data_IF_554922252402
#
_entry.id   IF_554922252402
#
_cell.length_a   1.000
_cell.length_b   1.000
_cell.length_c   1.000
_cell.angle_alpha   90.00
_cell.angle_beta   90.00
_cell.angle_gamma   90.00
#
_symmetry.space_group_name_H-M   'P 1'
#
loop_
_entity.id
_entity.type
_entity.pdbx_description
1 polymer ?
#
# COMPACT_ATOMS: atom_id res chain seq x y z
N UNK A 1 33.35 -30.62 -4.74
CA UNK A 1 33.96 -29.08 -4.47
C UNK A 1 32.43 -28.32 -5.24
N UNK A 2 31.62 -29.52 -5.89
CA UNK A 2 30.67 -28.72 -6.72
C UNK A 2 29.36 -27.88 -5.85
N UNK A 3 29.54 -29.28 -4.96
CA UNK A 3 27.91 -28.89 -3.57
C UNK A 3 27.89 -27.49 -3.18
N UNK A 4 29.13 -27.38 -2.37
CA UNK A 4 29.44 -26.33 -1.68
C UNK A 4 29.49 -25.11 -2.67
N UNK A 5 29.88 -24.57 -3.93
CA UNK A 5 29.75 -23.32 -4.30
C UNK A 5 28.65 -23.07 -4.62
N UNK A 6 27.91 -24.15 -5.02
CA UNK A 6 26.18 -23.98 -5.64
C UNK A 6 25.33 -23.66 -4.58
N UNK A 7 26.12 -24.27 -3.29
CA UNK A 7 25.08 -23.64 -1.82
C UNK A 7 25.47 -22.13 -1.60
N UNK A 8 26.62 -21.77 -1.64
CA UNK A 8 27.31 -20.45 -1.42
C UNK A 8 26.54 -19.62 -2.24
N UNK A 9 26.22 -19.47 -3.60
CA UNK A 9 25.29 -19.03 -4.75
C UNK A 9 23.87 -18.62 -4.03
N UNK A 10 23.59 -19.71 -3.91
CA UNK A 10 21.84 -19.72 -3.81
C UNK A 10 22.18 -19.35 -1.84
N UNK A 11 23.13 -19.09 -0.68
CA UNK A 11 22.88 -18.39 -0.30
C UNK A 11 22.99 -17.06 -0.40
N UNK A 12 23.92 -16.49 -1.18
CA UNK A 12 24.02 -14.87 -1.40
C UNK A 12 22.85 -14.60 -2.39
N UNK A 13 22.22 -15.51 -3.38
CA UNK A 13 21.41 -15.23 -3.53
C UNK A 13 19.66 -14.49 -2.73
N UNK A 14 19.43 -15.05 -1.68
CA UNK A 14 18.71 -14.58 -0.77
C UNK A 14 18.92 -13.88 0.32
N UNK A 15 20.38 -13.41 0.39
CA UNK A 15 20.37 -12.13 1.72
C UNK A 15 19.86 -11.07 0.97
N UNK A 16 20.11 -10.83 -0.51
CA UNK A 16 19.55 -9.36 -1.40
C UNK A 16 17.86 -9.46 -0.94
N UNK A 17 17.46 -10.40 -0.73
CA UNK A 17 15.84 -9.62 -0.27
C UNK A 17 15.61 -9.26 1.22
N UNK A 18 16.91 -9.15 1.80
CA UNK A 18 16.60 -8.50 2.62
C UNK A 18 16.96 -6.96 2.59
N UNK A 19 17.31 -6.70 1.80
CA UNK A 19 18.05 -5.42 0.97
C UNK A 19 16.99 -4.13 1.54
N UNK A 20 15.61 -4.59 0.35
CA UNK A 20 14.09 -3.59 0.79
C UNK A 20 13.90 -3.19 2.45
N UNK A 21 14.05 -4.37 2.96
CA UNK A 21 13.32 -4.60 3.83
C UNK A 21 14.75 -3.58 5.38
N UNK A 22 15.97 -3.93 5.00
CA UNK A 22 17.49 -2.39 5.54
C UNK A 22 16.91 -1.27 5.27
N UNK A 23 17.01 -1.12 4.11
CA UNK A 23 16.19 0.00 3.17
C UNK A 23 14.68 0.85 4.31
N UNK A 24 13.61 0.02 4.51
CA UNK A 24 13.13 0.29 5.29
C UNK A 24 13.44 0.89 6.47
N UNK A 25 14.38 0.40 7.03
CA UNK A 25 14.67 0.99 8.67
C UNK A 25 14.88 2.29 8.72
N UNK A 26 15.57 2.96 7.32
CA UNK A 26 16.21 4.21 7.01
C UNK A 26 14.79 5.42 6.58
N UNK A 27 13.59 4.64 6.21
CA UNK A 27 12.54 5.39 6.03
C UNK A 27 12.14 6.58 6.50
N UNK A 28 11.50 6.55 7.81
CA UNK A 28 11.72 8.17 8.84
C UNK A 28 12.67 9.03 8.47
N UNK A 29 13.53 8.56 8.30
CA UNK A 29 15.31 9.32 8.15
C UNK A 29 14.90 9.83 6.75
N UNK A 30 14.42 9.44 5.77
CA UNK A 30 14.32 9.93 3.94
C UNK A 30 13.56 11.11 4.53
N UNK A 31 12.19 10.52 4.99
CA UNK A 31 11.60 11.84 4.98
C UNK A 31 11.61 12.83 5.88
N UNK A 32 12.33 12.85 6.96
CA UNK A 32 13.68 13.91 7.73
C UNK A 32 14.25 14.96 6.84
N UNK A 33 15.03 14.01 6.47
CA UNK A 33 16.00 14.48 4.84
C UNK A 33 14.98 15.40 3.90
N UNK A 34 13.74 15.01 3.00
CA UNK A 34 12.86 15.56 2.62
C UNK A 34 12.34 16.71 3.11
N UNK A 35 11.40 16.65 4.59
CA UNK A 35 11.63 17.68 5.09
C UNK A 35 12.98 19.01 5.47
N UNK A 36 13.53 18.75 5.92
CA UNK A 36 15.06 19.68 6.00
C UNK A 36 15.59 20.09 4.27
N UNK A 37 15.40 19.59 4.00
CA UNK A 37 15.59 19.52 2.30
C UNK A 37 15.14 20.97 1.45
N UNK A 38 13.75 20.83 2.02
CA UNK A 38 12.56 21.69 1.38
C UNK A 38 12.42 22.96 2.27
N UNK A 39 13.20 22.98 3.54
CA UNK A 39 13.03 24.18 4.37
C UNK A 39 14.18 24.84 3.96
N UNK A 40 15.29 24.27 3.43
CA UNK A 40 16.34 24.72 3.09
C UNK A 40 16.21 25.00 1.54
N UNK A 41 15.19 25.24 0.79
CA UNK A 41 14.99 25.61 -0.03
C UNK A 41 16.18 24.87 -1.20
N UNK A 42 16.13 23.57 -0.92
CA UNK A 42 17.18 22.74 -1.69
C UNK A 42 16.63 21.48 -2.61
N UNK A 43 15.91 22.09 -3.87
CA UNK A 43 15.15 21.13 -4.71
C UNK A 43 15.64 19.72 -4.89
N UNK A 44 16.75 19.86 -5.62
CA UNK A 44 18.27 18.53 -5.71
C UNK A 44 18.10 17.58 -4.50
N UNK A 45 18.06 17.70 -3.00
CA UNK A 45 17.81 17.20 -1.66
C UNK A 45 16.54 16.32 -1.54
N UNK A 46 15.57 17.22 -1.56
CA UNK A 46 14.23 17.42 -1.39
C UNK A 46 13.98 16.04 -2.46
N UNK A 47 13.84 16.07 -3.94
CA UNK A 47 13.53 15.30 -4.61
C UNK A 47 14.54 13.62 -4.73
N UNK A 48 16.45 13.66 -4.06
CA UNK A 48 16.79 12.52 -3.90
C UNK A 48 15.93 11.85 -2.19
N UNK A 49 15.49 12.77 -1.36
CA UNK A 49 14.92 12.39 0.02
C UNK A 49 13.86 11.31 -1.02
N UNK A 50 13.05 12.34 -1.01
CA UNK A 50 11.49 11.72 -1.93
C UNK A 50 12.00 10.57 -2.56
N UNK A 51 13.01 10.25 -3.19
CA UNK A 51 13.30 9.03 -4.46
C UNK A 51 13.77 8.16 -3.17
N UNK A 52 14.21 8.11 -2.46
CA UNK A 52 14.89 7.15 -1.15
C UNK A 52 13.41 6.36 -0.65
N UNK A 53 12.64 7.69 -0.55
CA UNK A 53 11.26 7.18 0.23
C UNK A 53 10.87 6.01 -0.53
N UNK A 54 10.60 6.62 -1.64
CA UNK A 54 10.11 5.41 -2.72
C UNK A 54 10.88 4.12 -3.16
N UNK A 55 11.87 3.99 -2.92
CA UNK A 55 13.31 3.38 -3.20
C UNK A 55 12.95 1.92 -2.50
N UNK A 56 12.25 2.21 -0.73
CA UNK A 56 11.84 1.27 -0.23
C UNK A 56 10.52 0.27 -0.77
N UNK A 57 9.52 1.07 -1.38
CA UNK A 57 8.61 0.24 -1.56
C UNK A 57 9.26 -0.35 -3.13
N UNK A 58 9.72 -0.06 -4.13
CA UNK A 58 9.82 0.15 -5.15
C UNK A 58 11.22 -1.26 -5.61
N UNK A 59 11.75 -1.53 -4.24
CA UNK A 59 13.25 -2.23 -3.98
C UNK A 59 12.67 -3.75 -3.66
N UNK A 60 11.18 -3.17 -2.56
CA UNK A 60 10.48 -4.61 -2.08
C UNK A 60 9.69 -4.99 -3.37
N UNK A 61 9.28 -4.28 -3.99
CA UNK A 61 8.70 -5.46 -5.30
C UNK A 61 9.39 -5.57 -6.92
N UNK A 62 10.81 -5.13 -6.78
CA UNK A 62 12.21 -6.17 -7.20
C UNK A 62 12.16 -7.18 -6.76
N UNK A 63 12.23 -7.56 -4.91
CA UNK A 63 12.00 -8.47 -4.58
C UNK A 63 10.85 -9.41 -5.05
N UNK A 64 9.47 -9.26 -5.04
CA UNK A 64 8.34 -10.28 -5.19
C UNK A 64 8.43 -10.36 -6.23
N UNK A 65 9.44 -9.56 -7.27
CA UNK A 65 9.12 -10.23 -8.96
C UNK A 65 9.91 -11.26 -9.35
N UNK A 66 11.16 -10.94 -8.68
CA UNK A 66 12.21 -12.15 -8.73
C UNK A 66 11.79 -13.16 -7.76
N UNK A 67 11.18 -12.95 -6.80
CA UNK A 67 10.40 -14.53 -5.73
C UNK A 67 9.34 -15.09 -6.17
N UNK A 68 8.31 -13.85 -6.94
CA UNK A 68 7.20 -14.40 -7.60
C UNK A 68 7.63 -15.54 -9.00
N UNK A 69 8.81 -15.48 -9.58
CA UNK A 69 8.76 -16.40 -10.53
C UNK A 69 9.29 -17.93 -10.26
N UNK A 70 9.86 -18.01 -8.72
CA UNK A 70 10.61 -18.81 -8.19
C UNK A 70 9.18 -20.20 -7.74
N UNK A 71 9.38 -21.24 -8.70
CA UNK A 71 8.46 -22.29 -8.01
C UNK A 71 8.54 -22.37 -6.43
N UNK A 72 7.77 -22.59 -6.00
CA UNK A 72 7.31 -22.59 -4.21
C UNK A 72 7.75 -24.29 -3.76
N UNK A 73 9.06 -24.43 -3.39
CA UNK A 73 9.58 -26.09 -2.95
C UNK A 73 9.60 -25.54 -1.33
N UNK A 74 10.50 -24.19 -0.86
CA UNK A 74 10.40 -24.13 0.55
C UNK A 74 9.75 -23.51 1.26
N UNK A 75 9.56 -23.18 2.62
CA UNK A 75 9.53 -21.91 3.66
C UNK A 75 9.79 -20.93 4.09
N UNK A 76 11.20 -21.13 3.07
CA UNK A 76 11.94 -20.10 3.21
C UNK A 76 11.51 -18.48 2.07
N UNK A 77 11.01 -19.09 0.82
CA UNK A 77 10.53 -18.39 -0.07
C UNK A 77 9.59 -17.87 0.35
N UNK A 78 8.47 -18.97 1.10
CA UNK A 78 7.21 -18.03 1.11
C UNK A 78 7.55 -16.90 2.69
N UNK A 79 8.24 -16.66 3.50
CA UNK A 79 9.03 -15.58 4.60
C UNK A 79 9.19 -14.91 3.58
N UNK A 80 10.30 -14.99 2.53
CA UNK A 80 10.63 -13.64 2.07
C UNK A 80 9.51 -12.78 1.30
N UNK A 81 8.78 -13.49 0.85
CA UNK A 81 7.85 -13.25 0.09
C UNK A 81 6.48 -12.23 0.91
N UNK A 82 6.80 -12.50 2.22
CA UNK A 82 5.66 -12.00 3.21
C UNK A 82 6.62 -10.77 3.57
N UNK A 83 7.55 -11.16 4.03
CA UNK A 83 8.24 -9.86 4.19
C UNK A 83 8.80 -8.78 3.26
N UNK A 84 8.69 -9.63 1.85
CA UNK A 84 8.85 -8.53 0.90
C UNK A 84 7.75 -7.50 0.68
N UNK A 85 6.23 -8.24 0.80
CA UNK A 85 4.83 -7.42 0.70
C UNK A 85 5.05 -6.61 2.06
N UNK A 86 5.11 -7.11 3.29
CA UNK A 86 5.17 -5.87 4.42
C UNK A 86 5.85 -4.58 3.83
N UNK A 87 7.50 -5.13 3.66
CA UNK A 87 7.88 -4.10 3.12
C UNK A 87 7.28 -3.03 2.03
N UNK A 88 7.26 -3.73 1.46
CA UNK A 88 6.51 -2.86 0.22
C UNK A 88 4.81 -1.99 0.69
N UNK A 89 4.69 -2.16 1.83
CA UNK A 89 3.82 -1.59 2.52
C UNK A 89 4.18 -0.61 3.67
N UNK A 90 5.61 -0.27 3.57
CA UNK A 90 6.33 0.90 4.32
C UNK A 90 5.47 1.89 4.63
N UNK A 91 4.71 2.47 3.38
CA UNK A 91 4.44 3.90 3.41
C UNK A 91 2.96 4.35 4.36
N UNK A 92 2.09 3.12 4.41
CA UNK A 92 0.93 3.56 4.72
C UNK A 92 1.28 3.09 6.63
N UNK A 93 2.11 1.57 6.79
CA UNK A 93 2.47 1.48 8.28
C UNK A 93 3.17 2.59 8.86
N UNK A 94 3.93 3.47 8.13
CA UNK A 94 4.13 4.31 9.20
C UNK A 94 3.80 5.60 9.04
N UNK A 95 2.44 5.74 8.43
CA UNK A 95 0.98 6.48 8.66
C UNK A 95 0.48 5.99 9.82
N UNK A 96 0.28 4.42 9.85
CA UNK A 96 -0.52 4.03 11.13
C UNK A 96 0.00 4.29 12.12
N UNK A 97 1.50 3.82 11.81
CA UNK A 97 2.37 3.89 13.71
C UNK A 97 2.60 5.10 13.75
N UNK A 98 2.27 6.12 13.19
CA UNK A 98 2.41 7.85 13.99
C UNK A 98 1.06 8.18 14.39
N UNK A 99 -0.22 7.83 13.33
CA UNK A 99 -1.53 7.89 13.99
C UNK A 99 -2.04 7.14 15.54
N UNK A 100 -1.10 6.33 15.59
CA UNK A 100 -1.45 5.21 16.87
C UNK A 100 -0.64 6.15 18.40
N UNK A 101 0.51 6.20 17.77
CA UNK A 101 1.31 7.31 18.49
C UNK A 101 0.85 8.43 19.12
N UNK A 102 0.89 9.41 18.05
CA UNK A 102 -0.42 10.51 18.06
C UNK A 102 -1.85 10.36 19.39
N UNK A 103 -2.17 9.56 18.74
CA UNK A 103 -4.03 9.02 19.59
C UNK A 103 -3.33 8.31 20.93
N UNK A 104 -1.86 7.88 21.21
CA UNK A 104 -1.42 7.64 22.58
C UNK A 104 -0.75 8.76 23.23
N UNK A 105 -0.46 9.98 22.52
CA UNK A 105 -0.21 11.31 23.48
C UNK A 105 1.54 11.07 23.47
N UNK A 106 2.15 10.10 23.00
CA UNK A 106 3.55 9.67 22.47
C UNK A 106 3.98 10.79 21.09
N UNK A 107 4.46 11.88 21.55
CA UNK A 107 5.65 12.62 20.80
C UNK A 107 7.10 12.74 20.47
N UNK A 108 7.00 12.59 19.10
CA UNK A 108 8.67 12.38 18.64
C UNK A 108 9.15 11.26 18.65
N UNK A 109 8.47 10.18 19.36
CA UNK A 109 9.22 8.46 19.23
C UNK A 109 9.08 7.82 17.94
N UNK A 110 8.34 8.12 17.10
CA UNK A 110 8.05 7.55 15.75
C UNK A 110 8.83 6.77 15.12
N UNK A 111 10.53 6.95 14.98
CA UNK A 111 11.31 6.87 14.89
C UNK A 111 11.91 5.52 15.62
N UNK A 112 11.84 5.72 16.76
CA UNK A 112 12.29 4.73 17.40
C UNK A 112 11.41 3.27 17.71
N UNK A 113 10.00 4.11 17.78
CA UNK A 113 9.03 2.95 17.54
C UNK A 113 9.22 1.99 16.18
N UNK A 114 9.18 2.75 14.87
CA UNK A 114 9.91 1.99 13.36
C UNK A 114 10.89 1.60 13.50
N UNK A 115 11.99 1.98 14.61
CA UNK A 115 13.54 0.92 14.50
C UNK A 115 13.19 -0.29 14.90
N UNK A 116 12.19 -0.34 16.37
CA UNK A 116 12.40 -1.71 16.81
C UNK A 116 10.96 -2.80 16.38
N UNK A 117 10.22 -1.90 15.69
CA UNK A 117 9.13 -2.62 15.19
C UNK A 117 9.77 -3.08 13.80
N UNK A 118 10.61 -2.65 13.10
CA UNK A 118 11.72 -3.72 12.33
C UNK A 118 12.61 -4.24 12.25
N UNK A 119 13.35 -3.92 13.46
CA UNK A 119 14.16 -4.89 14.30
C UNK A 119 13.66 -6.12 15.16
N UNK A 120 12.75 -6.47 15.29
CA UNK A 120 11.34 -7.31 15.59
C UNK A 120 11.17 -7.88 14.20
N UNK A 121 10.87 -7.84 13.39
CA UNK A 121 10.34 -8.07 12.17
C UNK A 121 11.29 -8.76 11.34
N UNK A 122 12.91 -8.13 11.63
CA UNK A 122 14.11 -8.52 11.11
C UNK A 122 14.50 -10.24 11.63
N UNK A 123 14.75 -10.13 12.92
CA UNK A 123 15.12 -10.67 14.06
C UNK A 123 14.26 -11.85 13.69
N UNK A 124 12.72 -11.61 13.70
CA UNK A 124 11.89 -12.83 13.57
C UNK A 124 11.95 -13.77 12.33
N UNK A 125 12.21 -12.84 11.31
CA UNK A 125 12.59 -13.86 10.10
C UNK A 125 13.62 -14.28 10.18
N UNK A 126 14.61 -13.79 10.59
CA UNK A 126 15.83 -14.64 10.64
C UNK A 126 16.06 -15.26 11.26
N UNK A 127 15.31 -15.41 12.68
CA UNK A 127 15.19 -16.65 13.43
C UNK A 127 14.00 -18.27 13.15
N UNK A 128 13.40 -17.14 12.41
CA UNK A 128 12.05 -18.30 11.38
C UNK A 128 13.11 -18.69 10.62
N UNK A 129 14.02 -18.47 9.50
CA UNK A 129 14.71 -18.86 8.46
C UNK A 129 16.05 -19.67 9.29
N UNK A 130 16.32 -19.38 10.57
CA UNK A 130 17.98 -20.51 10.47
C UNK A 130 16.74 -21.59 11.76
N UNK A 131 15.30 -21.38 12.28
CA UNK A 131 15.08 -23.07 12.29
C UNK A 131 14.55 -23.89 11.55
N UNK A 132 14.97 -22.95 10.24
CA UNK A 132 13.99 -23.87 9.28
C UNK A 132 15.23 -24.78 8.31
N UNK A 133 15.76 -25.41 9.30
CA UNK A 133 17.21 -26.78 8.81
C UNK A 133 16.52 -27.72 8.02
N UNK A 134 15.43 -28.33 8.08
CA UNK A 134 14.25 -29.72 7.27
C UNK A 134 13.56 -29.47 6.11
N UNK A 135 14.32 -30.01 5.34
CA UNK A 135 13.04 -30.34 3.76
C UNK A 135 12.06 -30.63 4.42
N UNK A 136 10.98 -29.90 4.67
CA UNK A 136 9.60 -30.51 5.15
C UNK A 136 8.69 -30.13 3.74
N UNK A 137 8.62 -30.66 2.96
CA UNK A 137 7.42 -30.65 2.11
C UNK A 137 6.35 -30.24 2.31
N UNK A 138 6.06 -28.43 2.42
CA UNK A 138 4.53 -27.98 2.89
C UNK A 138 3.59 -28.74 2.19
N UNK A 139 2.49 -29.58 3.17
CA UNK A 139 1.45 -30.02 2.51
C UNK A 139 0.47 -28.80 2.18
N UNK A 140 0.03 -28.48 1.25
CA UNK A 140 -0.77 -27.16 0.70
C UNK A 140 -1.91 -27.58 1.30
N UNK A 141 -2.92 -26.53 2.15
CA UNK A 141 -3.73 -26.71 2.73
C UNK A 141 -4.83 -26.36 1.96
N UNK A 142 -5.90 -27.06 1.03
CA UNK A 142 -6.69 -26.67 0.02
C UNK A 142 -7.67 -25.88 0.70
N UNK A 143 -7.44 -24.53 1.06
CA UNK A 143 -8.66 -23.61 1.49
C UNK A 143 -9.13 -23.33 0.21
N UNK A 144 -10.45 -23.80 -0.04
CA UNK A 144 -11.26 -23.35 -0.49
C UNK A 144 -11.82 -21.91 -0.77
N UNK A 145 -11.12 -20.55 -1.72
CA UNK A 145 -11.56 -19.10 -1.47
C UNK A 145 -12.41 -18.95 -3.00
N UNK A 146 -13.07 -19.74 -3.18
CA UNK A 146 -13.64 -19.18 -5.02
C UNK A 146 -14.82 -18.56 -3.86
N UNK A 147 -15.72 -18.58 -3.07
CA UNK A 147 -17.00 -17.83 -2.58
C UNK A 147 -16.09 -16.46 -1.78
N UNK A 148 -15.12 -16.63 -1.56
CA UNK A 148 -14.54 -15.58 -0.60
C UNK A 148 -13.90 -14.22 -2.07
N UNK A 149 -13.69 -15.00 -2.82
CA UNK A 149 -13.31 -13.99 -4.26
C UNK A 149 -14.12 -13.50 -4.83
N UNK A 150 -15.59 -14.60 -4.76
CA UNK A 150 -16.88 -13.80 -5.42
C UNK A 150 -17.42 -12.32 -4.76
N UNK A 151 -17.45 -12.78 -3.29
CA UNK A 151 -18.18 -11.69 -2.33
C UNK A 151 -16.94 -10.81 -2.27
N UNK A 152 -16.02 -10.74 -2.13
CA UNK A 152 -15.00 -9.67 -2.31
C UNK A 152 -15.15 -8.72 -3.18
N UNK A 153 -15.77 -9.27 -4.77
CA UNK A 153 -15.53 -8.88 -6.16
C UNK A 153 -16.38 -8.12 -6.14
N UNK A 154 -17.63 -8.54 -5.63
CA UNK A 154 -18.82 -7.72 -5.43
C UNK A 154 -19.02 -6.69 -4.54
N UNK A 155 -18.52 -6.77 -3.37
CA UNK A 155 -18.56 -5.31 -2.59
C UNK A 155 -17.31 -4.77 -2.90
N UNK A 156 -15.94 -4.85 -3.54
CA UNK A 156 -15.54 -4.22 -4.21
C UNK A 156 -16.03 -3.49 -6.20
N UNK A 157 -17.00 -3.88 -6.50
CA UNK A 157 -17.62 -3.12 -7.18
C UNK A 157 -18.58 -1.94 -6.55
N UNK A 158 -19.54 -2.66 -5.34
CA UNK A 158 -20.67 -1.37 -4.73
C UNK A 158 -19.51 -0.51 -4.29
N UNK A 159 -18.17 -1.13 -3.28
CA UNK A 159 -17.31 0.53 -2.76
C UNK A 159 -17.44 1.29 -4.50
N UNK A 160 -16.68 0.88 -5.44
CA UNK A 160 -16.51 1.34 -6.73
C UNK A 160 -17.52 2.66 -6.82
N UNK A 161 -18.70 2.13 -6.96
CA UNK A 161 -19.78 2.48 -7.56
C UNK A 161 -20.12 3.76 -6.64
N UNK A 162 -20.68 3.23 -5.17
CA UNK A 162 -20.85 4.23 -4.43
C UNK A 162 -20.17 5.41 -3.72
N UNK A 163 -18.75 4.78 -3.20
CA UNK A 163 -17.71 5.59 -2.66
C UNK A 163 -16.67 5.86 -3.63
N UNK A 164 -15.71 4.91 -4.15
CA UNK A 164 -14.43 4.68 -4.56
C UNK A 164 -14.06 5.82 -5.49
N UNK A 165 -14.83 6.02 -6.44
CA UNK A 165 -15.10 6.35 -7.94
C UNK A 165 -15.45 8.17 -7.86
N UNK A 166 -16.64 8.41 -6.52
CA UNK A 166 -16.87 10.04 -6.24
C UNK A 166 -15.82 10.26 -5.41
N UNK A 167 -15.56 9.89 -4.77
CA UNK A 167 -14.58 10.46 -3.84
C UNK A 167 -13.01 10.53 -4.73
N UNK A 168 -12.43 9.58 -5.48
CA UNK A 168 -12.02 9.75 -6.01
C UNK A 168 -11.55 11.17 -6.80
N UNK A 169 -12.41 11.17 -7.62
CA UNK A 169 -13.05 12.48 -8.56
C UNK A 169 -12.91 13.61 -8.11
N UNK A 170 -13.86 13.65 -6.86
CA UNK A 170 -14.02 14.51 -5.79
C UNK A 170 -12.54 15.01 -5.39
N UNK A 171 -11.33 14.38 -5.24
CA UNK A 171 -9.92 14.70 -4.80
C UNK A 171 -9.61 15.26 -6.15
N UNK A 172 -9.67 14.29 -7.50
CA UNK A 172 -9.36 15.06 -8.27
C UNK A 172 -9.58 16.69 -9.22
N UNK A 173 -10.79 17.34 -8.67
CA UNK A 173 -10.97 18.50 -8.61
C UNK A 173 -10.74 19.37 -7.66
N UNK A 174 -9.90 18.64 -6.77
CA UNK A 174 -9.21 19.69 -5.77
C UNK A 174 -8.20 20.67 -6.48
N UNK A 175 -7.42 20.11 -8.19
CA UNK A 175 -6.42 21.02 -9.16
C UNK A 175 -7.14 22.04 -8.88
N UNK A 176 -8.51 21.94 -9.09
CA UNK A 176 -9.21 23.85 -8.93
C UNK A 176 -9.79 24.22 -8.20
N UNK A 177 -9.13 23.89 -7.10
CA UNK A 177 -9.00 24.78 -5.43
C UNK A 177 -9.91 23.75 -4.19
N UNK A 178 -9.62 24.50 -3.62
CA UNK A 178 -10.26 23.62 -2.00
C UNK A 178 -11.65 24.10 -2.25
N UNK A 179 -12.62 25.57 -2.70
CA UNK A 179 -13.68 25.59 -2.67
C UNK A 179 -14.06 24.89 -3.85
N UNK A 180 -13.68 24.33 -4.99
CA UNK A 180 -14.72 23.48 -6.06
C UNK A 180 -14.55 21.97 -4.99
N UNK A 181 -13.28 21.31 -4.79
CA UNK A 181 -13.63 20.32 -4.03
C UNK A 181 -14.47 20.43 -2.74
N UNK A 182 -14.80 21.40 -2.02
CA UNK A 182 -15.34 21.36 -0.75
C UNK A 182 -17.07 21.52 -1.18
N UNK A 183 -17.21 22.08 -2.92
CA UNK A 183 -18.41 22.24 -2.86
C UNK A 183 -18.87 21.14 -3.63
N UNK A 184 -18.18 19.93 -3.72
CA UNK A 184 -18.51 18.93 -4.56
C UNK A 184 -18.68 17.35 -3.35
N UNK A 185 -17.50 17.68 -2.47
CA UNK A 185 -18.10 17.30 -1.14
C UNK A 185 -18.73 17.23 -0.53
N UNK A 186 -19.18 18.36 -0.51
CA UNK A 186 -20.64 18.87 0.72
C UNK A 186 -22.00 17.76 -0.30
N UNK A 187 -22.03 17.84 -1.41
CA UNK A 187 -23.15 17.56 -2.12
C UNK A 187 -23.00 15.18 -1.84
N UNK A 188 -21.68 14.83 -2.12
CA UNK A 188 -21.41 13.75 -1.89
C UNK A 188 -21.14 13.26 -0.16
N UNK A 189 -20.94 13.66 0.23
CA UNK A 189 -21.27 13.50 1.89
C UNK A 189 -22.85 13.40 2.39
N UNK A 190 -23.37 13.95 1.78
CA UNK A 190 -25.23 13.90 2.20
C UNK A 190 -25.18 12.24 1.75
N UNK A 191 -24.61 11.47 0.64
CA UNK A 191 -24.34 9.80 0.51
C UNK A 191 -23.70 9.05 1.46
N UNK A 192 -22.36 9.88 1.23
CA UNK A 192 -21.82 8.98 2.25
C UNK A 192 -21.85 8.96 3.69
N UNK A 193 -21.90 10.07 3.99
CA UNK A 193 -22.46 10.40 5.63
C UNK A 193 -24.15 9.91 5.93
N UNK A 194 -25.08 9.22 5.18
CA UNK A 194 -26.35 8.80 5.61
C UNK A 194 -26.21 8.20 6.91
N UNK A 195 -26.80 7.96 7.82
CA UNK A 195 -26.79 6.95 9.19
C UNK A 195 -27.12 6.11 8.93
N UNK A 196 -27.51 5.33 7.82
CA UNK A 196 -27.49 4.54 7.20
C UNK A 196 -26.90 3.38 6.22
N UNK A 197 -25.83 4.41 5.37
CA UNK A 197 -25.30 4.19 4.14
C UNK A 197 -23.91 3.76 4.69
N UNK A 198 -23.35 5.02 5.77
CA UNK A 198 -21.79 5.29 6.80
C UNK A 198 -21.49 4.12 7.02
N UNK A 199 -22.33 3.42 8.18
CA UNK A 199 -21.77 1.60 8.85
C UNK A 199 -21.57 0.84 7.72
N UNK A 200 -22.47 0.84 6.61
CA UNK A 200 -22.46 -0.47 5.66
C UNK A 200 -21.52 0.01 4.98
N UNK A 201 -20.91 1.30 4.58
CA UNK A 201 -19.73 1.36 4.18
C UNK A 201 -18.50 0.93 4.67
N UNK A 202 -18.83 1.18 5.98
CA UNK A 202 -17.30 0.87 6.88
C UNK A 202 -17.21 -0.74 7.21
N UNK A 203 -18.33 -1.55 6.98
CA UNK A 203 -18.50 -2.38 6.87
C UNK A 203 -17.94 -3.49 5.75
N UNK A 204 -18.45 -2.82 4.42
CA UNK A 204 -17.65 -3.53 3.15
C UNK A 204 -15.98 -3.13 3.20
N UNK A 205 -15.53 -2.02 3.84
CA UNK A 205 -14.45 -1.81 3.79
C UNK A 205 -13.45 -2.21 4.64
N UNK A 206 -14.37 -2.89 6.16
CA UNK A 206 -13.32 -3.87 6.88
C UNK A 206 -13.27 -5.45 6.25
N UNK A 207 -14.82 -5.70 5.31
CA UNK A 207 -14.35 -6.76 4.81
C UNK A 207 -13.40 -7.05 3.90
N UNK A 208 -13.36 -5.87 2.76
CA UNK A 208 -12.23 -5.63 2.46
C UNK A 208 -10.71 -6.23 2.43
N UNK A 209 -10.83 -5.91 3.60
CA UNK A 209 -9.65 -5.81 4.54
C UNK A 209 -9.16 -7.37 5.17
N UNK A 210 -10.70 -7.84 5.52
CA UNK A 210 -10.75 -9.36 5.86
C UNK A 210 -10.25 -10.46 4.69
N UNK A 211 -11.29 -10.25 3.67
CA UNK A 211 -11.25 -11.01 2.58
C UNK A 211 -9.93 -10.72 1.86
N UNK A 212 -9.20 -9.69 1.61
CA UNK A 212 -8.19 -9.60 0.95
C UNK A 212 -7.14 -10.22 1.51
N UNK A 213 -6.98 -10.79 3.08
CA UNK A 213 -6.02 -11.37 3.51
C UNK A 213 -5.84 -12.75 3.60
N UNK A 214 -7.82 -13.39 3.08
CA UNK A 214 -7.86 -14.52 2.99
C UNK A 214 -7.45 -14.57 1.72
N UNK A 215 -7.64 -14.02 0.84
CA UNK A 215 -7.48 -14.19 -0.75
C UNK A 215 -5.84 -14.16 -0.49
N UNK A 216 -5.13 -13.50 -0.04
CA UNK A 216 -3.88 -13.18 -0.21
C UNK A 216 -2.94 -14.08 0.65
N UNK A 217 -3.37 -15.23 1.52
CA UNK A 217 -2.66 -15.84 2.25
C UNK A 217 -2.18 -17.56 1.31
N UNK A 218 -2.82 -17.96 0.30
CA UNK A 218 -2.50 -19.23 -0.49
C UNK A 218 -1.40 -18.51 -1.28
N UNK A 219 -1.67 -17.33 -2.02
CA UNK A 219 -0.80 -16.69 -3.08
C UNK A 219 0.59 -16.41 -2.87
N UNK A 220 1.12 -16.50 -1.74
CA UNK A 220 2.08 -16.59 -1.01
C UNK A 220 3.03 -18.24 -1.13
N UNK A 221 2.33 -19.03 -1.73
CA UNK A 221 2.67 -20.06 -1.91
C UNK A 221 2.53 -20.84 -3.41
N UNK A 222 2.60 -19.85 -4.30
CA UNK A 222 1.73 -20.06 -5.81
C UNK A 222 3.17 -19.25 -6.61
N UNK A 223 3.63 -19.76 -7.37
CA UNK A 223 4.26 -18.75 -8.93
C UNK A 223 3.31 -17.88 -9.09
N UNK A 224 3.63 -16.66 -8.87
CA UNK A 224 2.68 -15.13 -9.69
C UNK A 224 3.58 -14.62 -11.18
N UNK A 225 3.01 -14.74 -11.97
CA UNK A 225 3.60 -13.91 -12.99
C UNK A 225 3.43 -11.98 -12.68
N UNK A 226 3.98 -10.95 -13.64
CA UNK A 226 4.10 -9.78 -13.70
C UNK A 226 2.84 -9.32 -12.80
N UNK A 227 1.86 -9.49 -13.41
CA UNK A 227 0.61 -9.30 -12.96
C UNK A 227 -0.30 -9.53 -11.66
N UNK A 228 0.09 -10.51 -11.61
CA UNK A 228 -0.24 -11.95 -10.06
C UNK A 228 0.60 -11.01 -9.13
N UNK A 229 1.45 -10.52 -9.63
CA UNK A 229 2.79 -9.87 -8.30
C UNK A 229 2.26 -8.56 -8.10
N UNK A 230 1.87 -7.53 -9.07
CA UNK A 230 1.22 -5.96 -8.57
C UNK A 230 -0.39 -6.89 -8.01
N UNK A 231 -0.88 -7.68 -8.00
CA UNK A 231 -1.98 -7.91 -7.62
C UNK A 231 -1.77 -8.33 -5.94
N UNK A 232 -1.26 -8.87 -5.47
CA UNK A 232 -0.83 -9.52 -4.29
C UNK A 232 -0.12 -8.35 -3.44
N UNK A 233 1.06 -7.98 -4.04
CA UNK A 233 1.67 -6.43 -4.23
C UNK A 233 0.66 -5.37 -3.21
N UNK A 234 -0.47 -4.97 -4.50
CA UNK A 234 -1.28 -3.59 -3.82
C UNK A 234 -2.21 -4.30 -3.27
N UNK A 235 -3.02 -5.41 -2.98
CA UNK A 235 -3.43 -6.46 -2.39
C UNK A 235 -3.06 -5.84 -0.90
N UNK A 236 -1.38 -6.22 -0.46
CA UNK A 236 -1.26 -6.30 0.37
C UNK A 236 -0.70 -4.93 1.62
N UNK A 237 -0.52 -4.37 0.10
CA UNK A 237 -0.79 -2.36 0.73
C UNK A 237 -1.77 -2.12 1.27
N UNK A 238 -2.74 -2.35 0.14
CA UNK A 238 -4.17 -1.80 0.94
C UNK A 238 -5.17 -2.53 1.88
N UNK A 239 -4.49 -3.52 2.61
CA UNK A 239 -5.32 -3.70 3.94
C UNK A 239 -4.48 -2.78 4.78
N UNK A 240 -3.56 -2.32 4.73
CA UNK A 240 -2.62 -1.25 5.62
C UNK A 240 -3.10 0.00 5.12
N UNK A 241 -3.13 0.57 4.11
CA UNK A 241 -3.85 1.65 3.32
C UNK A 241 -5.44 1.95 4.42
N UNK A 242 -6.10 1.07 4.02
CA UNK A 242 -7.86 1.16 4.01
C UNK A 242 -7.47 1.09 6.14
N UNK A 243 -6.84 0.24 6.64
CA UNK A 243 -7.26 0.00 7.99
C UNK A 243 -6.49 1.52 8.31
N UNK A 244 -5.23 2.49 7.86
CA UNK A 244 -4.91 3.28 8.11
C UNK A 244 -5.71 4.48 7.63
N UNK A 245 -6.19 4.55 6.47
CA UNK A 245 -6.59 5.96 6.46
C UNK A 245 -8.47 6.22 7.16
N UNK A 246 -9.12 4.71 7.04
CA UNK A 246 -9.97 5.05 7.91
C UNK A 246 -10.10 4.99 9.48
N UNK A 247 -8.94 4.60 9.93
CA UNK A 247 -8.62 5.42 10.87
C UNK A 247 -8.44 7.07 11.14
N UNK A 248 -7.94 7.10 10.51
CA UNK A 248 -7.34 8.51 10.83
C UNK A 248 -8.77 9.61 10.32
N UNK A 249 -9.39 8.90 9.15
CA UNK A 249 -10.86 9.99 9.24
C UNK A 249 -11.68 9.82 10.02
N UNK A 250 -12.10 8.56 10.83
CA UNK A 250 -13.08 8.34 11.73
C UNK A 250 -12.42 8.62 13.29
N UNK A 251 -11.53 8.55 13.62
CA UNK A 251 -10.82 7.94 15.23
C UNK A 251 -9.95 9.35 15.34
N UNK A 252 -8.59 9.30 14.97
CA UNK A 252 -8.02 10.94 14.59
C UNK A 252 -9.03 11.76 14.70
N UNK A 253 -9.56 12.07 13.68
CA UNK A 253 -10.28 13.24 12.97
C UNK A 253 -11.91 13.34 13.56
N UNK A 254 -12.53 12.76 13.37
CA UNK A 254 -14.30 12.93 13.30
C UNK A 254 -14.64 12.66 14.92
N UNK A 255 -13.97 11.95 15.50
CA UNK A 255 -13.97 11.26 17.11
C UNK A 255 -14.05 12.65 17.72
N UNK A 256 -12.79 13.61 17.74
CA UNK A 256 -12.48 14.35 18.43
C UNK A 256 -12.73 15.80 18.01
N UNK A 257 -13.95 15.76 16.95
CA UNK A 257 -14.81 16.91 16.20
C UNK A 257 -13.58 17.36 15.48
N UNK A 258 -12.76 16.81 14.49
CA UNK A 258 -12.43 17.33 13.53
C UNK A 258 -12.85 17.28 12.21
N UNK A 259 -13.60 18.09 11.23
CA UNK A 259 -14.10 17.80 9.65
C UNK A 259 -12.82 17.33 8.92
N UNK A 260 -13.08 15.83 8.94
CA UNK A 260 -12.37 15.83 7.28
C UNK A 260 -12.38 16.34 5.54
N UNK A 261 -12.49 17.49 6.05
CA UNK A 261 -12.59 18.14 4.18
C UNK A 261 -10.67 18.31 3.88
N UNK A 262 -10.98 18.45 2.07
CA UNK A 262 -9.73 18.93 1.64
C UNK A 262 -8.37 19.60 2.61
N UNK A 263 -8.87 20.72 3.36
CA UNK A 263 -8.00 21.28 4.09
C UNK A 263 -7.29 20.58 5.15
N UNK A 264 -8.02 19.85 5.89
CA UNK A 264 -7.63 18.59 6.61
C UNK A 264 -6.56 18.05 6.19
N UNK A 265 -7.31 17.43 4.67
CA UNK A 265 -6.31 16.08 4.10
C UNK A 265 -5.03 16.43 3.76
N UNK A 266 -4.90 18.07 3.00
CA UNK A 266 -3.70 18.42 2.83
C UNK A 266 -2.56 18.93 3.34
N UNK A 267 -3.24 18.80 4.37
CA UNK A 267 -2.64 20.00 5.59
C UNK A 267 -2.51 21.66 5.91
N UNK A 268 -3.39 21.93 5.00
CA UNK A 268 -3.59 23.39 4.96
C UNK A 268 -3.66 24.67 6.11
N UNK A 269 -2.97 25.43 6.09
CA UNK A 269 -2.16 26.14 4.82
C UNK A 269 -0.84 25.82 5.20
N UNK A 270 -0.39 25.08 5.69
CA UNK A 270 1.22 24.36 5.95
C UNK A 270 1.17 23.70 4.26
N UNK A 271 0.75 22.92 4.61
CA UNK A 271 0.48 21.80 3.02
C UNK A 271 1.11 20.49 3.30
N UNK A 272 1.14 19.71 2.51
CA UNK A 272 1.91 18.52 2.47
C UNK A 272 3.39 18.23 2.28
N UNK A 273 4.15 19.16 2.07
CA UNK A 273 5.74 19.61 1.85
C UNK A 273 6.38 20.59 2.98
N UNK A 274 5.55 20.99 3.84
CA UNK A 274 6.00 22.31 4.64
C UNK A 274 6.44 21.55 5.97
N UNK A 275 5.61 20.19 6.32
CA UNK A 275 5.61 19.63 7.87
C UNK A 275 6.54 18.18 7.80
N UNK A 276 7.06 18.48 8.86
CA UNK A 276 7.47 16.98 9.26
C UNK A 276 6.45 15.92 9.39
N UNK A 277 5.19 16.26 9.85
CA UNK A 277 4.34 14.97 9.56
C UNK A 277 3.78 14.63 8.54
N UNK A 278 3.27 15.99 8.24
CA UNK A 278 2.29 15.42 7.02
C UNK A 278 3.21 14.94 5.78
N UNK A 279 4.62 15.55 5.23
CA UNK A 279 5.28 14.63 4.65
C UNK A 279 5.47 12.71 4.03
N UNK A 280 4.60 12.13 5.42
CA UNK A 280 4.66 10.88 5.39
C UNK A 280 2.79 10.69 4.33
N UNK A 281 2.60 11.44 4.40
CA UNK A 281 1.18 11.63 3.89
C UNK A 281 1.53 11.51 1.71
N UNK A 282 2.26 11.77 1.73
CA UNK A 282 2.78 11.84 0.27
C UNK A 282 2.56 10.59 -0.43
N UNK A 283 3.93 10.05 0.09
CA UNK A 283 4.10 8.59 -0.08
C UNK A 283 2.57 7.53 0.12
N UNK A 284 2.18 8.26 0.96
CA UNK A 284 0.94 7.08 1.61
C UNK A 284 -0.35 7.08 0.63
N UNK A 285 -0.72 8.95 0.37
CA UNK A 285 -1.91 9.23 -0.48
C UNK A 285 -1.54 8.64 -2.52
N UNK A 286 -0.46 9.22 -2.81
CA UNK A 286 0.34 8.93 -3.67
C UNK A 286 0.21 7.11 -4.41
N UNK A 287 0.50 6.63 -3.95
CA UNK A 287 0.54 5.01 -4.00
C UNK A 287 -0.62 4.18 -3.39
N UNK A 288 -1.63 5.21 -2.72
CA UNK A 288 -2.99 4.47 -2.11
C UNK A 288 -3.58 5.23 -3.36
N UNK A 289 -3.63 5.66 -3.98
CA UNK A 289 -4.55 6.37 -5.08
C UNK A 289 -4.19 4.76 -6.11
N UNK A 290 -2.75 5.37 -6.98
CA UNK A 290 -2.32 4.10 -7.83
C UNK A 290 -2.61 2.66 -7.57
N UNK A 291 -2.18 2.44 -6.46
CA UNK A 291 -2.45 1.28 -6.32
C UNK A 291 -4.08 0.27 -5.88
N UNK A 292 -4.74 1.21 -5.51
CA UNK A 292 -6.26 1.08 -5.40
C UNK A 292 -6.75 1.15 -6.74
N UNK A 293 -6.51 1.90 -8.03
CA UNK A 293 -7.26 1.29 -8.99
C UNK A 293 -6.01 0.59 -9.76
N UNK A 294 -4.70 0.59 -9.83
CA UNK A 294 -4.21 -0.74 -9.70
C UNK A 294 -4.37 -2.19 -9.55
N UNK A 295 -5.23 -2.26 -8.59
CA UNK A 295 -5.87 -3.42 -7.50
C UNK A 295 -6.74 -4.30 -8.49
N UNK A 296 -7.82 -2.84 -8.72
CA UNK A 296 -9.16 -2.68 -9.53
C UNK A 296 -8.43 -3.51 -10.96
N UNK A 297 -7.64 -2.58 -11.59
CA UNK A 297 -7.19 -3.64 -12.91
C UNK A 297 -7.09 -5.40 -13.32
N UNK A 298 -5.73 -5.05 -11.62
CA UNK A 298 -5.54 -6.41 -12.00
C UNK A 298 -6.78 -7.23 -11.78
N UNK A 299 -8.14 -7.08 -10.44
CA UNK A 299 -8.94 -7.79 -10.15
C UNK A 299 -9.63 -8.19 -11.44
N UNK A 300 -9.94 -7.29 -12.05
CA UNK A 300 -10.95 -7.31 -13.69
C UNK A 300 -10.23 -8.01 -14.40
N UNK A 301 -8.79 -7.83 -14.31
CA UNK A 301 -7.87 -9.40 -15.00
C UNK A 301 -8.50 -10.51 -14.90
N UNK A 302 -8.50 -10.79 -13.47
CA UNK A 302 -8.63 -12.41 -12.79
C UNK A 302 -10.69 -12.34 -13.60
N UNK A 303 -11.16 -11.88 -13.30
CA UNK A 303 -12.32 -11.65 -13.89
C UNK A 303 -12.83 -12.29 -15.18
N UNK A 304 -11.73 -11.27 -16.03
CA UNK A 304 -11.81 -11.89 -17.57
C UNK A 304 -11.62 -13.04 -18.13
N UNK A 305 -10.32 -13.24 -17.76
CA UNK A 305 -9.72 -14.66 -17.26
C UNK A 305 -10.55 -15.75 -16.91
N UNK A 306 -11.75 -15.97 -16.36
CA UNK A 306 -12.10 -16.70 -15.65
C UNK A 306 -13.39 -16.83 -16.49
N UNK A 307 -13.78 -16.00 -17.59
CA UNK A 307 -14.84 -15.40 -18.23
C UNK A 307 -14.16 -16.27 -19.85
N UNK A 308 -12.97 -16.59 -20.05
CA UNK A 308 -12.72 -17.11 -20.91
C UNK A 308 -11.74 -16.10 -22.00
N UNK A 309 -11.79 -14.98 -21.41
CA UNK A 309 -10.83 -13.53 -22.59
C UNK A 309 -9.81 -14.22 -22.41
N UNK A 310 -9.05 -14.29 -23.62
CA UNK A 310 -7.75 -14.31 -24.11
C UNK A 310 -6.30 -13.69 -23.11
N UNK A 311 -5.55 -14.32 -22.28
CA UNK A 311 -4.38 -14.11 -22.00
C UNK A 311 -3.98 -12.55 -22.30
N UNK A 312 -3.64 -12.53 -23.48
CA UNK A 312 -3.31 -11.26 -24.65
C UNK A 312 -4.03 -10.16 -24.66
N UNK A 313 -5.28 -10.51 -24.74
CA UNK A 313 -6.65 -9.57 -24.07
C UNK A 313 -7.04 -8.91 -22.66
N UNK A 314 -6.82 -10.14 -22.09
CA UNK A 314 -6.95 -9.44 -20.50
C UNK A 314 -5.55 -8.61 -20.32
N UNK A 315 -4.40 -8.90 -20.36
CA UNK A 315 -3.20 -8.16 -20.12
C UNK A 315 -3.06 -6.92 -20.55
N UNK A 316 -3.31 -6.89 -21.97
CA UNK A 316 -4.06 -5.31 -22.72
C UNK A 316 -4.80 -4.43 -22.04
N UNK A 317 -5.91 -4.56 -21.53
CA UNK A 317 -6.59 -4.02 -20.66
C UNK A 317 -6.31 -3.80 -19.39
N UNK A 318 -5.64 -4.92 -18.73
CA UNK A 318 -5.35 -4.36 -17.34
C UNK A 318 -4.00 -3.33 -17.66
N UNK A 319 -2.83 -3.43 -19.00
CA UNK A 319 -1.90 -2.41 -18.60
C UNK A 319 -2.59 -1.34 -18.98
N UNK A 320 -3.13 -0.78 -19.87
CA UNK A 320 -4.62 0.14 -20.18
C UNK A 320 -4.86 1.02 -19.10
N UNK A 321 -5.28 0.24 -18.26
CA UNK A 321 -6.25 0.61 -17.24
C UNK A 321 -5.26 1.00 -16.14
N UNK A 322 -3.79 0.32 -16.18
CA UNK A 322 -2.59 1.07 -14.92
C UNK A 322 -2.13 2.41 -15.59
N UNK A 323 -2.18 2.41 -16.64
CA UNK A 323 -1.50 3.38 -17.15
C UNK A 323 -2.53 4.71 -17.03
N UNK A 324 -4.07 4.39 -17.41
CA UNK A 324 -4.76 5.30 -17.24
C UNK A 324 -4.95 5.91 -15.73
N UNK A 325 -4.68 4.47 -14.59
CA UNK A 325 -4.38 5.39 -13.28
C UNK A 325 -3.39 6.23 -12.45
N UNK A 326 -2.34 5.72 -13.39
CA UNK A 326 -1.01 6.65 -13.08
C UNK A 326 -1.33 7.95 -13.75
N UNK A 327 -2.04 8.66 -14.68
CA UNK A 327 -2.63 9.90 -15.09
C UNK A 327 -3.44 10.13 -14.20
N UNK A 328 -4.39 9.70 -13.70
CA UNK A 328 -5.27 9.82 -12.80
C UNK A 328 -4.41 10.65 -11.75
N UNK A 329 -3.67 9.41 -10.82
CA UNK A 329 -2.85 9.62 -10.00
C UNK A 329 -1.95 11.26 -9.75
N UNK A 330 -1.54 11.04 -10.67
CA UNK A 330 -0.80 12.43 -11.22
C UNK A 330 -1.48 13.89 -10.67
N UNK A 331 -2.88 13.62 -11.16
CA UNK A 331 -3.56 14.94 -11.31
C UNK A 331 -4.34 15.54 -10.03
N UNK A 332 -4.69 14.04 -8.82
CA UNK A 332 -5.12 13.99 -7.85
C UNK A 332 -3.98 14.35 -6.50
N UNK A 333 -2.88 14.09 -7.01
CA UNK A 333 -1.46 14.53 -6.33
C UNK A 333 -1.27 15.45 -6.44
N UNK A 334 -1.12 16.11 -7.63
CA UNK A 334 -0.44 17.85 -8.21
C UNK A 334 -1.67 18.20 -7.27
N UNK A 335 -2.85 18.50 -7.70
CA UNK A 335 -3.70 18.84 -6.92
C UNK A 335 -3.81 18.76 -5.19
N UNK A 336 -3.35 17.63 -4.59
CA UNK A 336 -3.06 17.89 -2.85
C UNK A 336 -1.63 18.71 -2.67
N UNK A 337 -0.90 18.64 -3.42
CA UNK A 337 0.40 19.33 -3.71
C UNK A 337 0.33 20.97 -3.50
N UNK A 338 -0.75 21.17 -4.04
CA UNK A 338 -1.24 22.93 -4.15
C UNK A 338 -1.07 23.56 -5.43
N UNK A 339 -0.85 22.48 -6.67
CA UNK A 339 -1.08 22.78 -8.43
C UNK A 339 -2.35 23.02 -8.58
N UNK A 340 -2.59 24.00 -8.74
CA UNK A 340 -4.06 24.78 -9.55
C UNK A 340 -4.02 25.05 -11.40
N UNK A 341 -5.20 24.70 -11.64
CA UNK A 341 -5.06 24.93 -13.31
C UNK A 341 -6.24 26.24 -13.12
#
# INVERSE_FOLDING_TARGET
MNSTIARADRTSSLYWHFAPTVLALGYPWYLTRFYEATGNHSTAGALFAMALVYAVPASAFVSLLTLGRLDVSGRQTVILRRLSHLTFASPPLYVIVGVLLYLMKINGADGKVWLGLWAAVIAGSLLTLSAERSDTVLSRPTVNTSRVRVLHGVASVAIIAVYLFPHLSNHAVGIFGTDVHKSVMLVLRHVYRAGWLEPILIALFFFQIVSGLVLLAPKFNLKQDFLGAVQTATGAYLVIFIASHINSVFILARYFGTDTDYAWATYEPTGLIRDAWSERLIPHYSLGVLFVLSHIACGLRTVMLAHGVSIQKANRICWTLIAASSVWTVIIVAGMLGVRI
#
